data_IF_962317465542
#
_entry.id   IF_962317465542
#
_cell.length_a   1.000
_cell.length_b   1.000
_cell.length_c   1.000
_cell.angle_alpha   90.00
_cell.angle_beta   90.00
_cell.angle_gamma   90.00
#
_symmetry.space_group_name_H-M   'P 1'
#
loop_
_entity.id
_entity.type
_entity.pdbx_description
1 polymer ?
#
# COMPACT_ATOMS: atom_id res chain seq x y z
N UNK A 1 -21.23 9.52 -5.04
CA UNK A 1 -20.31 9.01 -5.83
C UNK A 1 -19.14 9.83 -6.26
N UNK A 2 -19.34 11.14 -6.66
CA UNK A 2 -17.96 12.12 -7.07
C UNK A 2 -17.03 12.33 -5.25
N UNK A 3 -17.86 12.49 -4.45
CA UNK A 3 -17.44 12.76 -3.41
C UNK A 3 -16.35 11.94 -2.98
N UNK A 4 -16.92 10.21 -2.99
CA UNK A 4 -16.00 9.41 -2.64
C UNK A 4 -14.58 9.42 -3.83
N UNK A 5 -14.88 9.63 -5.31
CA UNK A 5 -14.13 9.77 -6.27
C UNK A 5 -12.82 11.00 -5.83
N UNK A 6 -13.46 12.07 -5.65
CA UNK A 6 -12.34 12.78 -5.00
C UNK A 6 -11.41 12.66 -4.14
N UNK A 7 -12.15 12.13 -2.57
CA UNK A 7 -11.55 11.59 -1.30
C UNK A 7 -10.22 10.41 -1.70
N UNK A 8 -10.94 9.77 -2.51
CA UNK A 8 -9.45 8.97 -3.20
C UNK A 8 -8.51 9.54 -4.18
N UNK A 9 -8.27 10.53 -4.48
CA UNK A 9 -7.75 11.11 -5.46
C UNK A 9 -6.61 11.88 -4.49
N UNK A 10 -7.08 12.83 -3.64
CA UNK A 10 -6.78 13.10 -2.51
C UNK A 10 -5.86 12.16 -1.92
N UNK A 11 -6.18 10.96 -1.02
CA UNK A 11 -5.38 10.20 -0.55
C UNK A 11 -4.38 9.75 -1.17
N UNK A 12 -4.28 9.28 -3.04
CA UNK A 12 -3.08 9.06 -3.91
C UNK A 12 -2.34 10.22 -3.82
N UNK A 13 -2.66 11.49 -4.42
CA UNK A 13 -1.98 12.34 -4.27
C UNK A 13 -0.66 12.78 -2.80
N UNK A 14 -1.63 12.88 -1.71
CA UNK A 14 -0.74 12.63 -0.58
C UNK A 14 -0.60 11.35 -0.10
N UNK A 15 -0.59 10.17 -0.41
CA UNK A 15 0.09 9.22 -0.17
C UNK A 15 1.33 9.16 -1.11
N UNK A 16 1.60 10.33 -2.50
CA UNK A 16 2.59 9.96 -3.10
C UNK A 16 3.41 10.90 -3.00
N UNK A 17 3.23 12.16 -2.15
CA UNK A 17 3.92 13.20 -1.53
C UNK A 17 5.08 12.56 -0.27
N UNK A 18 3.87 12.39 0.76
CA UNK A 18 4.56 11.35 1.62
C UNK A 18 5.80 10.45 1.57
N UNK A 19 5.19 9.20 0.40
CA UNK A 19 6.36 8.36 0.02
C UNK A 19 7.78 9.04 -0.47
N UNK A 20 7.43 9.92 -1.21
CA UNK A 20 8.77 11.16 -2.22
C UNK A 20 9.28 12.13 -0.56
N UNK A 21 8.40 12.01 0.04
CA UNK A 21 9.51 12.74 1.13
C UNK A 21 10.25 11.95 2.26
N UNK A 22 9.66 10.55 2.51
CA UNK A 22 10.46 9.74 3.33
C UNK A 22 11.16 9.28 2.48
N UNK A 23 11.40 8.75 1.22
CA UNK A 23 12.44 8.27 0.11
C UNK A 23 13.46 9.44 0.32
N UNK A 24 13.17 10.85 0.16
CA UNK A 24 14.40 11.75 0.15
C UNK A 24 14.80 11.61 1.39
N UNK A 25 14.26 11.28 2.34
CA UNK A 25 14.87 11.43 3.41
C UNK A 25 15.87 10.47 4.22
N UNK A 26 15.37 9.18 3.52
CA UNK A 26 16.50 7.72 3.49
C UNK A 26 17.60 7.97 2.78
N UNK A 27 17.47 7.70 1.16
CA UNK A 27 18.13 8.09 0.37
C UNK A 27 19.01 9.35 0.52
N UNK A 28 18.68 10.22 1.05
CA UNK A 28 19.59 12.13 0.80
C UNK A 28 20.75 12.01 -0.21
N UNK A 29 19.99 11.81 -1.61
CA UNK A 29 20.42 11.73 -2.48
C UNK A 29 19.10 12.33 -3.63
N UNK A 30 19.12 13.65 -3.91
CA UNK A 30 18.34 13.67 -5.17
C UNK A 30 18.35 13.02 -5.99
N UNK A 31 19.47 12.70 -6.92
CA UNK A 31 19.17 11.65 -8.27
C UNK A 31 18.90 10.31 -7.67
N UNK A 32 19.09 9.61 -6.49
CA UNK A 32 18.66 8.49 -6.34
C UNK A 32 17.30 8.32 -5.92
N UNK A 33 16.43 9.69 -5.50
CA UNK A 33 14.67 9.41 -5.16
C UNK A 33 14.08 9.87 -6.17
N UNK A 34 14.61 10.43 -7.48
CA UNK A 34 14.49 10.54 -8.61
C UNK A 34 13.67 9.45 -9.46
N UNK A 35 14.55 7.82 -9.13
CA UNK A 35 14.23 6.96 -9.87
C UNK A 35 13.12 6.05 -9.38
N UNK A 36 12.57 6.00 -7.83
CA UNK A 36 11.83 5.94 -7.45
C UNK A 36 9.84 6.81 -7.63
N UNK A 37 10.86 7.86 -8.08
CA UNK A 37 9.33 8.86 -8.38
C UNK A 37 8.93 8.55 -9.42
N UNK A 38 9.66 8.40 -10.69
CA UNK A 38 9.07 7.59 -11.68
C UNK A 38 8.58 6.21 -11.51
N UNK A 39 9.25 5.29 -11.24
CA UNK A 39 8.61 4.15 -11.12
C UNK A 39 7.53 4.03 -10.71
N UNK A 40 6.97 5.16 -9.80
CA UNK A 40 5.77 4.53 -9.17
C UNK A 40 4.39 5.21 -10.43
N UNK A 41 4.68 6.45 -11.12
CA UNK A 41 3.03 6.68 -12.04
C UNK A 41 3.41 5.29 -13.31
N UNK A 42 4.26 5.25 -13.72
CA UNK A 42 4.98 4.23 -14.44
C UNK A 42 4.15 2.70 -14.24
N UNK A 43 4.36 1.96 -13.05
CA UNK A 43 3.91 1.63 -12.29
C UNK A 43 2.38 1.33 -12.07
N UNK A 44 1.84 2.53 -11.76
CA UNK A 44 0.46 2.76 -12.16
C UNK A 44 -0.63 2.79 -13.38
N UNK A 45 0.22 3.62 -14.33
CA UNK A 45 0.22 3.47 -15.54
C UNK A 45 -0.24 2.29 -16.07
N UNK A 46 0.77 0.90 -15.99
CA UNK A 46 0.68 0.09 -16.66
C UNK A 46 -0.04 -1.03 -15.50
N UNK A 47 -1.04 -0.63 -14.38
CA UNK A 47 -1.85 -1.24 -13.85
C UNK A 47 -3.15 -0.78 -14.19
N UNK A 48 -2.99 0.27 -14.60
CA UNK A 48 -4.34 0.79 -15.18
C UNK A 48 -4.71 0.30 -16.33
N UNK A 49 -3.51 -0.17 -17.62
CA UNK A 49 -3.89 -0.85 -18.75
C UNK A 49 -3.90 -2.15 -18.42
N UNK A 50 -3.68 -2.96 -17.19
CA UNK A 50 -3.99 -4.10 -17.34
C UNK A 50 -5.67 -4.55 -16.46
N UNK A 51 -5.90 -3.27 -16.07
CA UNK A 51 -7.46 -3.41 -15.41
C UNK A 51 -8.19 -3.01 -16.58
N UNK A 52 -7.86 -2.27 -17.63
CA UNK A 52 -8.43 -1.89 -19.02
C UNK A 52 -8.89 -3.15 -19.91
N UNK A 53 -7.29 -3.95 -20.08
CA UNK A 53 -7.35 -4.95 -20.66
C UNK A 53 -8.59 -6.24 -19.92
N UNK A 54 -8.85 -6.59 -18.90
CA UNK A 54 -9.82 -7.49 -17.87
C UNK A 54 -10.73 -6.51 -18.28
N UNK A 55 -11.21 -5.18 -18.41
CA UNK A 55 -12.53 -4.83 -18.48
C UNK A 55 -13.00 -4.34 -16.88
N UNK A 56 -12.32 -4.15 -15.98
CA UNK A 56 -12.19 -4.14 -14.54
C UNK A 56 -12.47 -2.13 -14.78
N UNK A 57 -13.57 -1.64 -13.80
CA UNK A 57 -13.93 -0.68 -13.65
C UNK A 57 -13.39 0.17 -12.42
N UNK A 58 -13.01 1.49 -13.11
CA UNK A 58 -12.38 2.47 -11.23
C UNK A 58 -13.00 2.34 -10.74
N UNK A 59 -13.38 2.27 -9.66
CA UNK A 59 -13.94 2.13 -8.54
C UNK A 59 -13.71 2.35 -7.10
N UNK A 60 -14.37 3.10 -6.06
CA UNK A 60 -13.85 3.52 -4.92
C UNK A 60 -12.78 2.32 -4.32
N UNK A 61 -13.03 0.66 -4.31
CA UNK A 61 -12.05 -0.48 -4.22
C UNK A 61 -10.78 -0.35 -5.04
N UNK A 62 -11.17 -0.18 -6.43
CA UNK A 62 -9.67 -0.24 -6.84
C UNK A 62 -9.27 0.99 -7.19
N UNK A 63 -9.44 2.20 -6.93
CA UNK A 63 -9.00 3.34 -6.30
C UNK A 63 -8.10 2.53 -4.82
N UNK A 64 -8.58 1.89 -3.93
CA UNK A 64 -8.17 2.25 -2.44
C UNK A 64 -6.91 0.48 -3.13
N UNK A 65 -7.39 -0.23 -4.22
CA UNK A 65 -6.16 -1.01 -4.17
C UNK A 65 -4.68 -0.07 -4.67
N UNK A 66 -4.91 0.86 -5.49
CA UNK A 66 -3.99 1.52 -6.07
C UNK A 66 -2.99 2.49 -4.73
N UNK A 67 -3.68 3.14 -4.04
CA UNK A 67 -3.29 3.42 -2.88
C UNK A 67 -2.06 2.58 -2.21
N UNK A 68 -2.97 1.17 -1.98
CA UNK A 68 -2.06 0.24 -1.27
C UNK A 68 -1.01 -0.27 -2.10
N UNK A 69 -0.94 -0.13 -3.23
CA UNK A 69 0.25 -0.60 -4.64
C UNK A 69 0.97 0.49 -4.52
N UNK A 70 0.97 1.90 -4.10
CA UNK A 70 2.10 2.81 -4.46
C UNK A 70 2.98 2.24 -3.10
N UNK A 71 3.11 1.62 -2.13
CA UNK A 71 3.58 1.36 -0.89
C UNK A 71 4.43 0.20 -1.28
N UNK A 72 3.93 -0.86 -1.93
CA UNK A 72 4.36 -1.98 -2.29
C UNK A 72 5.39 -1.85 -3.91
N UNK A 73 4.95 -0.96 -4.79
CA UNK A 73 5.40 -0.56 -6.01
C UNK A 73 6.71 0.01 -5.37
N UNK A 74 7.11 1.18 -4.87
CA UNK A 74 8.12 1.64 -4.29
C UNK A 74 8.96 0.60 -3.46
N UNK A 75 8.73 -0.23 -2.38
CA UNK A 75 9.43 -1.42 -1.83
C UNK A 75 10.25 -2.09 -3.21
N UNK A 76 10.07 -2.66 -3.62
CA UNK A 76 10.82 -3.34 -5.19
C UNK A 76 11.60 -2.34 -6.11
N UNK A 77 10.77 -1.01 -5.99
CA UNK A 77 12.39 -0.24 -6.09
C UNK A 77 13.44 0.04 -5.81
N UNK A 78 12.86 0.61 -4.49
CA UNK A 78 14.05 1.07 -3.64
C UNK A 78 15.18 -0.72 -3.44
N UNK A 79 14.86 -1.64 -3.09
CA UNK A 79 15.38 -2.58 -2.82
C UNK A 79 17.04 -2.56 -3.96
N UNK A 80 16.31 -2.26 -5.30
CA UNK A 80 16.82 -2.37 -6.66
C UNK A 80 17.78 -1.46 -6.83
N UNK A 81 17.51 -0.19 -6.17
CA UNK A 81 17.94 0.61 -6.61
C UNK A 81 19.48 1.07 -5.28
N UNK A 82 19.09 0.46 -4.16
CA UNK A 82 20.16 0.19 -2.74
C UNK A 82 20.97 -1.13 -2.94
N UNK A 83 20.84 -1.79 -3.53
CA UNK A 83 21.73 -2.74 -3.71
C UNK A 83 22.78 -2.47 -5.08
N UNK A 84 22.38 -1.64 -6.38
CA UNK A 84 23.07 -0.91 -7.53
C UNK A 84 23.82 0.37 -6.55
N UNK A 85 23.40 0.45 -5.80
CA UNK A 85 23.75 2.13 -5.14
C UNK A 85 25.20 1.45 -4.41
N UNK A 86 24.77 0.70 -3.38
CA UNK A 86 26.19 -0.10 -2.78
C UNK A 86 27.38 0.08 -3.86
N UNK A 87 27.12 -0.92 -4.55
CA UNK A 87 27.86 -1.25 -5.87
C UNK A 87 28.46 -0.05 -6.23
N UNK A 88 27.91 0.84 -6.57
CA UNK A 88 28.92 1.86 -6.92
C UNK A 88 29.56 3.03 -6.04
N UNK A 89 29.31 2.63 -4.73
CA UNK A 89 29.81 3.18 -3.39
C UNK A 89 31.22 2.63 -3.71
N UNK A 90 31.41 1.19 -3.49
CA UNK A 90 32.18 0.22 -2.77
C UNK A 90 33.33 0.66 -4.74
N UNK A 91 32.81 1.58 -5.82
CA UNK A 91 34.10 2.24 -6.65
C UNK A 91 34.01 1.65 -8.27
N UNK A 92 32.78 0.28 -7.96
CA UNK A 92 32.37 0.01 -9.40
C UNK A 92 31.69 0.71 -10.63
N UNK A 93 31.83 0.79 -11.70
CA UNK A 93 31.67 1.66 -12.84
C UNK A 93 30.21 1.33 -12.96
N UNK A 94 29.32 2.49 -13.01
CA UNK A 94 27.77 2.27 -13.06
C UNK A 94 27.10 1.30 -13.88
N UNK A 95 27.38 0.95 -15.27
CA UNK A 95 26.92 0.41 -16.10
C UNK A 95 26.98 -1.23 -15.39
N UNK A 96 28.25 -1.68 -14.57
CA UNK A 96 28.58 -3.04 -14.42
C UNK A 96 28.08 -2.60 -13.13
N UNK A 97 27.90 -1.91 -11.95
CA UNK A 97 27.52 -1.76 -11.11
C UNK A 97 25.49 -2.27 -10.98
N UNK A 98 25.18 -1.44 -12.02
CA UNK A 98 23.82 -1.99 -12.47
C UNK A 98 23.39 -3.27 -12.79
N UNK A 99 24.35 -4.13 -13.74
CA UNK A 99 24.01 -4.73 -14.13
C UNK A 99 24.23 -6.17 -12.86
N UNK A 100 25.39 -6.05 -12.78
CA UNK A 100 25.92 -6.86 -11.03
C UNK A 100 24.67 -6.94 -10.64
N UNK A 101 23.97 -5.77 -9.80
CA UNK A 101 23.13 -5.45 -8.68
C UNK A 101 22.06 -6.20 -8.96
N UNK A 102 21.10 -5.88 -10.24
CA UNK A 102 20.15 -6.37 -10.72
C UNK A 102 19.86 -7.65 -10.68
N UNK A 103 20.87 -8.18 -11.13
CA UNK A 103 21.25 -9.98 -11.35
C UNK A 103 21.02 -10.30 -10.43
N UNK A 104 21.71 -9.96 -8.86
CA UNK A 104 22.18 -10.46 -7.82
C UNK A 104 21.11 -10.69 -7.15
N UNK A 105 19.73 -9.85 -6.95
CA UNK A 105 18.66 -9.36 -6.41
C UNK A 105 17.91 -9.39 -7.34
N UNK A 106 17.51 -9.89 -8.58
CA UNK A 106 16.75 -10.25 -9.79
C UNK A 106 15.38 -11.18 -9.34
N UNK A 107 16.14 -12.55 -8.64
CA UNK A 107 15.68 -13.74 -7.77
C UNK A 107 14.69 -13.25 -6.82
N UNK A 108 15.30 -12.42 -5.78
CA UNK A 108 14.61 -12.25 -4.97
C UNK A 108 13.26 -11.35 -5.11
N UNK A 109 13.56 -10.68 -6.12
CA UNK A 109 12.12 -9.19 -6.46
C UNK A 109 11.05 -10.73 -7.60
N UNK A 110 11.85 -10.93 -8.41
CA UNK A 110 10.56 -12.04 -8.47
C UNK A 110 10.35 -12.85 -7.26
N UNK A 111 10.95 -13.68 -6.34
CA UNK A 111 10.04 -14.02 -5.38
C UNK A 111 9.36 -13.11 -5.01
N UNK A 112 9.33 -12.04 -4.12
CA UNK A 112 8.58 -11.07 -3.61
C UNK A 112 7.20 -10.82 -4.31
N UNK A 113 7.32 -10.62 -5.79
CA UNK A 113 6.44 -10.47 -6.53
C UNK A 113 5.34 -11.56 -6.30
N UNK A 114 5.70 -12.76 -7.05
CA UNK A 114 5.05 -13.61 -6.85
C UNK A 114 4.28 -14.28 -5.39
N UNK A 115 5.04 -14.14 -4.31
CA UNK A 115 4.65 -14.30 -2.81
C UNK A 115 3.50 -13.10 -2.88
N UNK A 116 3.34 -11.44 -3.11
CA UNK A 116 2.54 -11.06 -3.12
C UNK A 116 1.08 -11.71 -3.62
N UNK A 117 1.63 -11.49 -4.92
CA UNK A 117 0.31 -12.01 -5.86
C UNK A 117 -0.37 -13.54 -5.29
N UNK A 118 0.66 -14.33 -4.65
CA UNK A 118 -0.06 -15.89 -4.04
C UNK A 118 -1.13 -15.11 -3.10
N UNK A 119 -0.68 -14.34 -2.51
CA UNK A 119 -1.46 -14.00 -0.83
C UNK A 119 -2.81 -13.68 -1.61
N UNK A 120 -3.04 -12.49 -2.51
CA UNK A 120 -3.86 -12.42 -2.79
C UNK A 120 -4.87 -12.74 -3.72
N UNK A 121 -3.86 -13.58 -4.07
CA UNK A 121 -4.95 -14.74 -5.14
C UNK A 121 -6.22 -15.52 -4.33
N UNK A 122 -6.41 -16.03 -3.08
CA UNK A 122 -7.61 -16.33 -2.90
C UNK A 122 -8.22 -15.41 -2.68
N UNK A 123 -8.24 -14.00 -2.69
CA UNK A 123 -9.42 -13.03 -3.15
C UNK A 123 -10.20 -13.13 -3.67
N UNK A 124 -9.63 -13.38 -5.40
CA UNK A 124 -10.16 -13.79 -6.52
C UNK A 124 -11.12 -14.81 -6.82
N UNK A 125 -11.02 -16.07 -5.99
CA UNK A 125 -12.15 -16.82 -5.63
C UNK A 125 -12.95 -16.62 -4.68
N UNK A 126 -13.32 -15.69 -4.19
CA UNK A 126 -14.34 -15.00 -3.09
C UNK A 126 -15.89 -15.61 -4.09
N UNK A 127 -16.80 -15.92 -3.37
CA UNK A 127 -18.26 -16.20 -3.87
C UNK A 127 -18.84 -15.21 -3.41
N UNK A 128 -19.93 -14.79 -3.76
CA UNK A 128 -21.17 -14.04 -3.39
C UNK A 128 -21.20 -12.36 -4.10
N UNK A 129 -22.16 -11.14 -3.53
CA UNK A 129 -22.02 -10.30 -3.73
C UNK A 129 -21.16 -9.40 -3.03
N UNK A 130 -20.17 -9.40 -2.23
CA UNK A 130 -18.74 -9.16 -1.58
C UNK A 130 -17.84 -10.04 -2.72
N UNK A 131 -17.60 -11.18 -2.61
CA UNK A 131 -16.63 -11.51 -3.35
C UNK A 131 -16.74 -10.98 -4.64
N UNK A 132 -17.03 -10.10 -5.80
CA UNK A 132 -17.38 -9.79 -6.82
C UNK A 132 -16.42 -8.42 -6.53
N UNK A 133 -16.66 -7.64 -5.43
CA UNK A 133 -15.70 -6.52 -5.56
C UNK A 133 -14.33 -6.69 -5.14
N UNK A 134 -14.17 -7.64 -4.04
CA UNK A 134 -13.14 -7.83 -3.94
C UNK A 134 -11.91 -8.79 -4.61
N UNK A 135 -12.47 -9.22 -5.63
CA UNK A 135 -11.96 -10.24 -7.00
C UNK A 135 -11.59 -8.60 -7.61
N UNK A 136 -12.22 -7.37 -8.18
CA UNK A 136 -11.35 -6.46 -9.02
C UNK A 136 -10.48 -5.61 -7.97
N UNK A 137 -10.34 -5.62 -6.71
CA UNK A 137 -9.64 -4.90 -5.64
C UNK A 137 -8.51 -6.15 -5.78
N UNK A 138 -8.58 -7.28 -5.64
CA UNK A 138 -7.14 -8.42 -5.69
C UNK A 138 -6.67 -8.38 -7.36
N UNK A 139 -7.34 -8.16 -8.09
CA UNK A 139 -6.29 -8.76 -9.58
C UNK A 139 -6.11 -7.00 -9.69
N UNK A 140 -6.53 -5.82 -9.09
CA UNK A 140 -6.03 -4.83 -9.47
C UNK A 140 -4.46 -4.61 -8.85
N UNK A 141 -4.50 -4.92 -7.42
CA UNK A 141 -3.22 -5.52 -6.83
C UNK A 141 -2.55 -5.92 -7.04
N UNK A 142 -2.70 -7.19 -7.67
CA UNK A 142 -1.70 -8.38 -8.30
C UNK A 142 -1.22 -7.95 -9.42
N UNK A 143 -2.16 -7.57 -10.49
CA UNK A 143 -1.55 -6.47 -11.62
C UNK A 143 -0.51 -5.29 -11.38
N UNK A 144 -0.86 -4.36 -10.58
CA UNK A 144 0.11 -3.25 -9.86
C UNK A 144 1.54 -4.30 -9.50
N UNK A 145 1.02 -5.43 -8.48
CA UNK A 145 2.83 -5.83 -8.18
C UNK A 145 3.31 -6.22 -9.01
N UNK A 146 2.45 -7.32 -10.22
CA UNK A 146 3.36 -7.61 -10.99
C UNK A 146 3.80 -6.42 -12.02
N UNK A 147 3.42 -5.35 -12.66
CA UNK A 147 3.86 -4.49 -13.52
C UNK A 147 5.37 -3.76 -12.39
N UNK A 148 4.92 -3.77 -11.57
CA UNK A 148 6.13 -3.16 -10.41
C UNK A 148 7.36 -4.14 -10.41
N UNK A 149 6.81 -5.32 -10.22
CA UNK A 149 8.57 -5.77 -10.43
C UNK A 149 9.16 -5.92 -11.67
N UNK A 150 8.42 -6.09 -12.56
CA UNK A 150 8.99 -6.01 -14.26
C UNK A 150 9.65 -4.66 -14.33
N UNK A 151 8.91 -3.42 -14.31
CA UNK A 151 9.56 -2.05 -13.56
C UNK A 151 10.80 -1.87 -13.12
N UNK A 152 10.82 -2.42 -11.59
CA UNK A 152 11.87 -2.93 -11.03
C UNK A 152 12.79 -3.16 -11.48
N UNK A 153 12.95 -4.46 -12.39
CA UNK A 153 14.08 -5.17 -12.94
C UNK A 153 14.73 -4.50 -14.29
N UNK A 154 14.11 -3.70 -14.87
CA UNK A 154 13.95 -2.86 -16.70
C UNK A 154 14.55 -1.94 -16.22
N UNK A 155 13.36 -0.58 -15.60
CA UNK A 155 13.80 1.16 -15.73
C UNK A 155 14.66 1.01 -14.85
N UNK A 156 14.61 0.46 -13.57
CA UNK A 156 15.38 1.06 -12.20
C UNK A 156 16.34 0.78 -12.26
N UNK A 157 17.30 -0.26 -13.04
CA UNK A 157 18.58 -0.14 -12.71
C UNK A 157 18.84 0.40 -14.47
N UNK A 158 18.40 0.43 -15.55
CA UNK A 158 18.84 1.48 -16.58
C UNK A 158 18.77 2.95 -15.82
N UNK A 159 17.59 3.60 -15.13
CA UNK A 159 18.17 4.75 -14.50
C UNK A 159 18.79 5.01 -13.60
N UNK A 160 19.45 3.65 -13.06
CA UNK A 160 20.63 3.87 -11.63
C UNK A 160 21.70 3.54 -12.84
N UNK A 161 22.08 3.13 -13.53
CA UNK A 161 23.02 3.32 -14.91
C UNK A 161 23.26 5.02 -15.14
N UNK A 162 22.78 5.47 -15.19
CA UNK A 162 22.33 7.30 -16.17
C UNK A 162 22.42 8.12 -15.10
N UNK A 163 21.37 7.96 -14.03
CA UNK A 163 21.50 8.83 -12.82
C UNK A 163 22.59 9.18 -11.89
N UNK A 164 22.29 7.70 -11.56
CA UNK A 164 23.41 7.95 -10.03
C UNK A 164 25.01 7.75 -10.47
N UNK A 165 25.87 8.67 -9.35
CA UNK A 165 27.07 8.83 -9.57
C UNK A 165 27.38 9.28 -7.98
N UNK A 166 29.04 8.68 -7.90
CA UNK A 166 29.69 8.34 -6.67
C UNK A 166 29.86 9.87 -6.51
N UNK A 167 29.45 10.22 -4.66
CA UNK A 167 29.48 11.42 -4.57
C UNK A 167 30.32 11.43 -3.61
N UNK A 168 31.54 12.33 -3.50
CA UNK A 168 32.50 12.25 -2.57
C UNK A 168 32.59 13.73 -1.69
N UNK A 169 30.99 14.89 -1.89
CA UNK A 169 30.99 15.59 -0.97
C UNK A 169 29.62 15.45 -0.53
N UNK A 170 30.12 15.46 1.33
CA UNK A 170 29.26 15.44 2.00
C UNK A 170 28.55 16.42 2.51
N UNK A 171 27.28 16.64 2.73
CA UNK A 171 26.89 18.15 3.42
C UNK A 171 26.63 17.99 4.68
N UNK A 172 26.50 19.11 5.68
CA UNK A 172 26.61 18.85 7.12
C UNK A 172 25.55 18.27 7.46
N UNK A 173 24.24 18.09 6.64
CA UNK A 173 22.94 17.66 7.10
C UNK A 173 22.91 16.31 6.62
N UNK A 174 23.77 15.85 5.57
CA UNK A 174 24.01 14.65 5.38
C UNK A 174 24.97 13.74 6.55
N UNK A 175 25.68 14.58 7.19
CA UNK A 175 26.42 13.87 8.14
C UNK A 175 25.50 13.81 9.75
N UNK A 176 24.73 14.43 9.78
CA UNK A 176 23.76 14.42 10.93
C UNK A 176 22.84 13.40 11.12
N UNK A 177 22.50 13.09 9.63
CA UNK A 177 21.66 12.24 9.65
C UNK A 177 22.19 10.84 9.08
N UNK A 178 23.34 10.61 8.71
CA UNK A 178 24.58 9.64 8.98
C UNK A 178 24.62 8.90 10.12
N UNK A 179 24.93 9.96 11.09
CA UNK A 179 25.21 10.25 12.55
C UNK A 179 24.03 9.10 13.74
N UNK A 180 22.95 10.07 12.89
CA UNK A 180 21.41 8.92 13.32
C UNK A 180 21.56 8.13 13.32
N UNK A 181 21.70 7.56 11.29
CA UNK A 181 21.11 6.34 11.28
C UNK A 181 22.30 5.41 11.69
N UNK A 182 23.46 5.56 11.90
CA UNK A 182 24.56 4.94 12.62
C UNK A 182 24.08 4.33 13.79
N UNK A 183 23.94 5.38 14.27
CA UNK A 183 23.02 5.43 15.82
C UNK A 183 22.26 4.10 16.19
N UNK A 184 21.48 3.88 15.46
CA UNK A 184 20.28 3.72 15.24
C UNK A 184 20.91 1.75 14.32
N UNK A 185 21.32 2.15 13.90
CA UNK A 185 22.16 0.59 13.51
C UNK A 185 23.03 -0.10 14.09
N UNK A 186 24.04 0.60 15.04
CA UNK A 186 24.19 0.40 16.46
C UNK A 186 23.37 -0.06 17.16
N UNK A 187 22.23 0.42 17.99
CA UNK A 187 21.70 -0.04 18.94
C UNK A 187 20.59 -1.37 18.13
N UNK A 188 20.36 -1.33 16.69
CA UNK A 188 19.99 -2.62 16.31
C UNK A 188 20.92 -3.95 16.47
N UNK A 189 22.32 -3.40 16.05
CA UNK A 189 23.25 -4.18 16.40
C UNK A 189 23.82 -5.22 17.42
N UNK A 190 23.26 -4.27 18.90
CA UNK A 190 23.27 -4.52 19.63
C UNK A 190 22.32 -5.50 20.51
N UNK A 191 21.48 -4.93 19.67
CA UNK A 191 19.68 -5.85 20.18
C UNK A 191 19.89 -7.32 19.60
N UNK A 192 20.33 -7.19 18.31
CA UNK A 192 20.19 -8.74 17.70
C UNK A 192 21.37 -9.33 18.09
N UNK A 193 22.36 -8.77 18.40
CA UNK A 193 23.56 -9.95 19.61
C UNK A 193 23.00 -10.19 21.01
N UNK A 194 21.95 -9.58 21.57
CA UNK A 194 21.60 -9.93 22.84
C UNK A 194 20.40 -11.28 22.34
N UNK A 195 19.79 -10.76 21.27
CA UNK A 195 18.86 -11.65 20.99
C UNK A 195 19.08 -13.12 20.79
N UNK A 196 20.13 -13.29 19.79
CA UNK A 196 21.27 -14.31 19.35
C UNK A 196 21.45 -15.03 20.78
N UNK A 197 22.46 -14.04 21.35
CA UNK A 197 22.79 -14.92 22.98
C UNK A 197 21.69 -14.92 23.63
N UNK A 198 20.88 -14.91 23.41
CA UNK A 198 19.03 -15.22 24.57
C UNK A 198 18.10 -15.79 23.37
N UNK A 199 18.28 -17.09 22.75
CA UNK A 199 17.86 -17.09 21.94
C UNK A 199 16.33 -17.67 21.88
N UNK A 200 16.33 -18.93 22.86
CA UNK A 200 15.43 -19.60 23.91
C UNK A 200 14.18 -18.81 24.53
N UNK A 201 14.87 -17.65 24.83
CA UNK A 201 14.17 -16.54 25.53
C UNK A 201 13.30 -15.44 24.08
N UNK A 202 13.49 -15.48 22.97
CA UNK A 202 12.87 -14.83 22.27
C UNK A 202 12.05 -16.03 21.25
N UNK A 203 12.45 -16.81 21.60
CA UNK A 203 11.07 -18.45 20.69
C UNK A 203 10.37 -18.62 21.85
N UNK A 204 10.54 -18.07 22.97
CA UNK A 204 9.41 -18.09 24.38
C UNK A 204 8.34 -16.87 24.34
N UNK A 205 9.08 -15.72 24.29
CA UNK A 205 7.99 -14.56 23.80
C UNK A 205 7.63 -14.46 22.19
N UNK A 206 8.10 -15.23 21.26
CA UNK A 206 7.65 -15.69 19.75
C UNK A 206 6.09 -16.57 20.42
N UNK A 207 6.58 -17.41 21.02
CA UNK A 207 5.41 -18.49 21.33
C UNK A 207 4.11 -17.96 22.75
N UNK A 208 4.56 -17.25 23.32
CA UNK A 208 3.66 -16.03 24.21
C UNK A 208 2.82 -15.29 23.30
N UNK A 209 2.95 -14.80 22.23
CA UNK A 209 2.96 -13.67 21.35
C UNK A 209 2.27 -14.21 20.53
N UNK A 210 2.14 -15.48 20.01
CA UNK A 210 1.26 -16.45 19.03
C UNK A 210 0.24 -17.04 20.00
N UNK A 211 -0.01 -17.54 21.04
CA UNK A 211 -1.06 -17.58 22.02
C UNK A 211 -1.78 -16.58 21.97
N UNK A 212 -0.80 -16.00 22.50
CA UNK A 212 -1.97 -14.33 23.13
C UNK A 212 -2.68 -14.26 21.93
N UNK A 213 -2.55 -13.80 20.53
CA UNK A 213 -3.31 -13.79 19.07
C UNK A 213 -4.18 -14.92 19.15
N UNK A 214 -3.91 -15.59 19.32
CA UNK A 214 -5.09 -17.10 19.31
C UNK A 214 -5.94 -16.46 19.78
N UNK A 215 -5.71 -16.17 21.18
CA UNK A 215 -6.74 -15.70 22.32
C UNK A 215 -7.24 -14.87 22.00
N UNK A 216 -6.71 -13.92 21.79
CA UNK A 216 -7.71 -12.55 21.36
C UNK A 216 -8.66 -12.38 19.80
N UNK A 217 -7.80 -13.34 19.07
CA UNK A 217 -8.63 -13.93 17.89
C UNK A 217 -10.52 -14.30 18.34
N UNK A 218 -10.03 -15.13 19.60
CA UNK A 218 -11.36 -15.94 19.66
C UNK A 218 -12.02 -14.87 20.66
N UNK A 219 -11.50 -13.89 21.29
CA UNK A 219 -12.24 -12.98 22.40
C UNK A 219 -12.96 -11.58 21.52
N UNK A 220 -12.16 -11.39 20.18
CA UNK A 220 -12.80 -9.89 19.23
C UNK A 220 -14.00 -10.42 18.58
N UNK A 221 -14.88 -9.94 18.39
CA UNK A 221 -16.03 -9.97 17.86
C UNK A 221 -15.71 -9.90 16.09
N UNK A 222 -15.95 -10.81 15.32
CA UNK A 222 -16.18 -11.00 14.25
C UNK A 222 -17.40 -10.19 13.42
N UNK A 223 -17.35 -8.88 12.98
CA UNK A 223 -17.81 -8.09 12.19
C UNK A 223 -17.44 -7.54 11.00
N UNK A 224 -18.14 -7.64 10.05
CA UNK A 224 -18.25 -7.57 8.49
C UNK A 224 -17.39 -6.04 8.09
N UNK A 225 -17.97 -5.06 9.01
CA UNK A 225 -17.74 -3.64 9.01
C UNK A 225 -18.11 -3.23 10.12
N UNK A 226 -16.90 -2.00 10.69
CA UNK A 226 -17.58 -1.49 11.93
C UNK A 226 -18.74 -0.52 11.54
N UNK A 227 -19.37 -0.81 12.47
CA UNK A 227 -20.78 0.14 12.69
C UNK A 227 -20.41 1.46 12.76
N UNK A 228 -19.98 2.23 11.62
CA UNK A 228 -19.66 3.55 11.26
C UNK A 228 -21.08 4.17 11.66
N UNK A 229 -21.34 5.19 12.63
CA UNK A 229 -22.38 6.66 12.16
C UNK A 229 -22.11 7.49 11.11
N UNK A 230 -22.88 6.82 9.94
CA UNK A 230 -22.30 8.20 8.90
C UNK A 230 -23.48 9.53 8.84
N UNK A 231 -24.57 9.09 9.78
CA UNK A 231 -25.34 10.31 10.10
C UNK A 231 -26.05 9.69 8.66
N UNK A 232 -27.02 8.71 8.60
CA UNK A 232 -27.69 8.37 6.96
C UNK A 232 -28.17 7.46 7.83
N UNK A 233 -29.73 7.84 7.86
CA UNK A 233 -30.70 6.84 8.08
C UNK A 233 -31.53 6.13 6.95
N UNK A 234 -31.62 5.07 6.52
CA UNK A 234 -32.34 4.18 5.80
C UNK A 234 -33.32 3.88 6.29
N UNK A 235 -34.43 4.51 5.60
CA UNK A 235 -35.86 4.01 5.64
C UNK A 235 -36.38 3.50 4.80
N UNK A 236 -36.96 2.09 4.94
CA UNK A 236 -37.52 1.56 3.57
C UNK A 236 -38.68 1.59 3.84
N UNK A 237 -39.87 1.67 3.46
CA UNK A 237 -41.50 2.20 3.85
C UNK A 237 -41.99 1.40 2.43
N UNK A 238 -42.73 0.60 2.78
CA UNK A 238 -43.76 -0.36 2.04
C UNK A 238 -45.22 -0.46 2.34
N UNK A 239 -45.65 0.31 1.34
CA UNK A 239 -46.90 0.57 1.36
C UNK A 239 -48.15 -0.78 1.03
N UNK A 240 -49.46 -0.83 1.68
CA UNK A 240 -50.08 -2.01 1.13
C UNK A 240 -50.49 -2.54 -0.10
N UNK A 241 -51.01 -3.84 -0.36
CA UNK A 241 -51.07 -4.07 -1.96
C UNK A 241 -52.23 -2.76 -2.58
N UNK A 242 -52.34 -2.47 -3.24
CA UNK A 242 -52.89 -1.65 -3.67
C UNK A 242 -53.15 -0.42 -3.78
N UNK A 243 -51.81 0.42 -3.09
CA UNK A 243 -51.74 1.86 -2.74
C UNK A 243 -51.44 2.74 -3.99
N UNK A 244 -51.67 3.82 -4.49
CA UNK A 244 -51.81 4.97 -5.09
C UNK A 244 -50.39 5.36 -4.62
N UNK A 245 -49.07 6.10 -6.03
CA UNK A 245 -48.23 6.08 -5.47
C UNK A 245 -48.31 7.75 -4.76
N UNK A 246 -49.50 8.30 -4.68
CA UNK A 246 -49.73 9.60 -4.14
C UNK A 246 -49.85 9.62 -2.53
N UNK A 247 -50.53 8.19 -2.30
CA UNK A 247 -50.58 7.88 -0.82
C UNK A 247 -49.26 6.95 -0.16
N UNK A 248 -48.51 6.84 -1.08
CA UNK A 248 -46.89 6.09 -0.52
C UNK A 248 -46.16 8.02 0.00
N UNK A 249 -46.30 8.70 -0.97
CA UNK A 249 -45.44 10.10 -0.65
C UNK A 249 -46.34 10.98 0.28
N UNK A 250 -47.63 10.94 0.06
CA UNK A 250 -47.80 11.50 1.66
C UNK A 250 -47.55 11.02 2.95
N UNK A 251 -47.49 9.57 2.79
CA UNK A 251 -47.16 8.73 4.07
C UNK A 251 -45.59 9.18 4.37
N UNK A 252 -44.70 8.77 2.99
CA UNK A 252 -42.99 9.12 3.30
C UNK A 252 -42.61 10.38 3.73
N UNK A 253 -43.84 11.82 3.56
CA UNK A 253 -43.79 12.92 4.08
C UNK A 253 -43.58 13.13 4.93
N UNK A 254 -44.82 12.14 5.88
CA UNK A 254 -44.90 12.42 7.42
C UNK A 254 -43.98 11.94 8.08
N UNK A 255 -43.08 11.07 7.89
CA UNK A 255 -42.50 10.15 8.25
C UNK A 255 -40.79 11.11 8.43
N UNK A 256 -40.70 11.58 7.10
CA UNK A 256 -39.48 12.40 6.70
C UNK A 256 -39.45 13.25 7.95
N UNK A 257 -40.85 14.46 7.89
CA UNK A 257 -40.82 15.19 9.21
C UNK A 257 -40.73 14.45 10.58
N UNK A 258 -41.37 13.83 10.91
CA UNK A 258 -40.92 13.39 11.99
C UNK A 258 -39.37 12.67 12.32
N UNK A 259 -38.87 12.08 11.63
CA UNK A 259 -37.31 11.89 11.66
C UNK A 259 -36.49 13.35 11.70
N UNK A 260 -36.70 14.22 11.12
CA UNK A 260 -35.60 15.60 11.35
C UNK A 260 -36.51 16.20 12.46
N UNK A 261 -37.46 16.29 12.76
CA UNK A 261 -37.92 16.58 14.24
C UNK A 261 -37.39 16.65 15.08
N UNK A 262 -37.30 14.87 15.50
CA UNK A 262 -36.59 13.66 16.29
C UNK A 262 -34.87 14.25 16.09
N UNK A 263 -34.19 14.18 15.17
CA UNK A 263 -32.76 14.50 15.28
C UNK A 263 -32.70 15.73 15.58
N UNK A 264 -33.53 16.94 15.59
CA UNK A 264 -33.81 18.14 16.11
C UNK A 264 -33.75 18.50 17.55
N UNK A 265 -34.20 17.17 18.58
CA UNK A 265 -34.32 17.05 19.85
C UNK A 265 -33.41 16.60 20.75
N UNK A 266 -32.28 15.43 19.88
CA UNK A 266 -30.66 15.03 20.74
C UNK A 266 -29.76 16.20 20.41
N UNK A 267 -29.84 17.01 19.97
CA UNK A 267 -28.75 18.01 19.91
C UNK A 267 -28.99 19.04 20.73
#
# INVERSE_FOLDING_TARGET
>A
ILSGLVGSEMCIRDSIILVVLVIFFFLRNLRASIIPIVTIPVSLVGACALMYLFGFSINTLTLLAMVLAIGLVVDDAIVVLENIFRHIEDGMPRKEAALRGSREIGFAVVAMTMTLVTVYAPLAFATGRTGRLFIEFALALAGAVLVSGFVALTLTPMMCSVLLRHQSSHSRWYNLIEGWLNGMSNGYRRLLGASLRHRWLVVVIGVVVAAGSGVLFKVVKSELAPIEDRGVVFGIVSAPEGATLNYTLDSMQGIDCLLYTSDAADE
#
